data_IF_161452705375
#
_entry.id   IF_161452705375
#
_cell.length_a   1.000
_cell.length_b   1.000
_cell.length_c   1.000
_cell.angle_alpha   90.00
_cell.angle_beta   90.00
_cell.angle_gamma   90.00
#
_symmetry.space_group_name_H-M   'P 1'
#
loop_
_entity.id
_entity.type
_entity.pdbx_description
1 polymer ?
#
# COMPACT_ATOMS: atom_id res chain seq x y z
N UNK A 1 -25.36 -6.60 -11.11
CA UNK A 1 -24.10 -6.99 -10.60
C UNK A 1 -23.42 -6.35 -9.76
N UNK A 2 -22.68 -5.72 -10.78
CA UNK A 2 -21.66 -4.66 -10.94
C UNK A 2 -21.90 -3.28 -10.34
N UNK A 3 -23.00 -2.85 -10.38
CA UNK A 3 -23.43 -1.86 -9.88
C UNK A 3 -23.84 -1.73 -8.54
N UNK A 4 -24.18 -2.82 -7.71
CA UNK A 4 -24.36 -2.97 -6.71
C UNK A 4 -22.85 -3.57 -5.97
N UNK A 5 -22.39 -4.60 -6.47
CA UNK A 5 -20.99 -5.15 -5.54
C UNK A 5 -20.03 -4.62 -6.63
N UNK A 6 -19.27 -3.52 -6.24
CA UNK A 6 -18.44 -3.19 -7.35
C UNK A 6 -17.36 -3.61 -7.04
N UNK A 7 -16.72 -4.36 -6.32
CA UNK A 7 -15.07 -5.04 -5.83
C UNK A 7 -15.06 -5.92 -4.35
N UNK A 8 -13.88 -6.38 -3.92
CA UNK A 8 -13.46 -6.49 -3.05
C UNK A 8 -13.33 -5.69 -1.63
N UNK A 9 -13.52 -5.34 -0.87
CA UNK A 9 -13.64 -4.58 0.62
C UNK A 9 -12.20 -5.26 1.73
N UNK A 10 -11.37 -5.05 1.07
CA UNK A 10 -10.13 -5.62 2.09
C UNK A 10 -10.23 -5.38 3.77
N UNK A 11 -9.93 -5.51 4.88
CA UNK A 11 -10.17 -5.61 6.00
C UNK A 11 -8.78 -4.57 6.29
N UNK A 12 -7.85 -4.35 5.40
CA UNK A 12 -6.63 -3.60 5.49
C UNK A 12 -6.61 -2.23 4.96
N UNK A 13 -7.81 -1.86 4.32
CA UNK A 13 -8.20 -0.83 3.23
C UNK A 13 -7.23 -1.08 1.94
N UNK A 14 -6.44 -0.09 1.74
CA UNK A 14 -5.89 -0.02 0.45
C UNK A 14 -6.39 0.58 -0.75
N UNK A 15 -5.97 0.59 -1.89
CA UNK A 15 -6.69 1.39 -3.60
C UNK A 15 -6.41 0.34 -4.46
N UNK A 16 -7.26 0.01 -4.88
CA UNK A 16 -7.79 -0.89 -5.66
C UNK A 16 -7.15 -0.35 -7.25
N UNK A 17 -6.24 -0.51 -7.95
CA UNK A 17 -5.76 -0.11 -9.34
C UNK A 17 -6.94 -1.13 -10.46
N UNK A 18 -7.69 -0.48 -10.88
CA UNK A 18 -8.57 -0.47 -11.94
C UNK A 18 -9.83 -1.35 -12.01
N UNK A 19 -10.23 -1.67 -12.36
CA UNK A 19 -12.00 -2.58 -12.48
C UNK A 19 -12.00 -3.96 -13.34
N UNK A 20 -11.22 -3.91 -14.04
CA UNK A 20 -11.04 -4.95 -15.46
C UNK A 20 -10.81 -6.61 -14.17
N UNK A 21 -9.70 -6.48 -13.72
CA UNK A 21 -9.60 -7.44 -13.01
C UNK A 21 -10.68 -7.97 -11.86
N UNK A 22 -10.85 -7.16 -11.39
CA UNK A 22 -12.86 -7.04 -10.74
C UNK A 22 -13.71 -7.90 -11.96
N UNK A 23 -14.07 -7.48 -12.70
CA UNK A 23 -14.72 -7.67 -13.83
C UNK A 23 -14.79 -9.03 -14.33
N UNK A 24 -13.50 -9.04 -14.21
CA UNK A 24 -12.92 -10.96 -15.28
C UNK A 24 -13.03 -12.37 -13.70
N UNK A 25 -12.64 -11.65 -12.66
CA UNK A 25 -13.22 -12.48 -11.57
C UNK A 25 -14.55 -12.75 -11.30
N UNK A 26 -15.69 -11.92 -11.70
CA UNK A 26 -16.90 -11.99 -11.29
C UNK A 26 -17.31 -13.12 -12.56
N UNK A 27 -16.90 -12.56 -13.94
CA UNK A 27 -17.69 -13.40 -14.89
C UNK A 27 -16.92 -14.68 -15.01
N UNK A 28 -15.49 -14.90 -14.51
CA UNK A 28 -14.72 -16.60 -14.57
C UNK A 28 -14.36 -17.04 -13.65
N UNK A 29 -14.91 -16.40 -12.70
CA UNK A 29 -13.89 -16.92 -11.14
C UNK A 29 -12.64 -16.69 -10.82
N UNK A 30 -12.00 -15.86 -12.05
CA UNK A 30 -10.50 -15.71 -12.11
C UNK A 30 -10.10 -14.46 -12.61
N UNK A 31 -8.68 -13.70 -11.68
CA UNK A 31 -8.81 -12.45 -11.88
C UNK A 31 -7.46 -12.30 -11.81
N UNK A 32 -6.82 -10.88 -11.75
CA UNK A 32 -5.97 -10.68 -11.22
C UNK A 32 -6.13 -9.10 -11.04
N UNK A 33 -5.78 -8.87 -9.71
CA UNK A 33 -6.39 -7.38 -8.61
C UNK A 33 -5.06 -7.16 -8.45
N UNK A 34 -5.15 -5.36 -8.67
CA UNK A 34 -3.73 -5.07 -8.42
C UNK A 34 -4.05 -4.12 -7.01
N UNK A 35 -3.50 -4.08 -6.09
CA UNK A 35 -4.00 -3.51 -4.46
C UNK A 35 -2.61 -2.48 -4.08
N UNK A 36 -2.72 -1.28 -3.96
CA UNK A 36 -1.61 -0.69 -3.25
C UNK A 36 -1.52 -0.23 -1.89
N UNK A 37 -0.94 0.33 -1.37
CA UNK A 37 -0.94 1.11 -0.19
C UNK A 37 -1.64 2.62 -0.37
N UNK A 38 -2.59 2.65 0.69
CA UNK A 38 -2.16 4.20 0.83
C UNK A 38 -1.75 4.94 1.72
N UNK A 39 -1.05 6.13 0.47
CA UNK A 39 0.29 6.90 1.17
C UNK A 39 -0.43 8.84 0.47
N UNK A 40 0.34 9.01 1.98
CA UNK A 40 0.41 10.99 2.15
C UNK A 40 1.60 10.80 1.66
N UNK A 41 2.07 12.49 1.35
CA UNK A 41 3.09 12.66 1.08
C UNK A 41 2.90 14.08 1.53
N UNK A 42 3.93 14.56 2.92
CA UNK A 42 4.01 15.99 3.53
C UNK A 42 4.81 16.69 3.07
N UNK A 43 4.96 17.71 2.46
CA UNK A 43 6.29 18.51 2.24
C UNK A 43 6.45 19.82 3.24
N UNK A 44 7.98 19.05 3.83
CA UNK A 44 8.09 19.73 5.16
C UNK A 44 8.70 20.81 4.68
N UNK A 45 9.00 22.03 5.74
CA UNK A 45 9.18 23.69 5.43
C UNK A 45 10.84 23.61 5.19
N UNK A 46 11.60 22.43 5.47
CA UNK A 46 12.83 22.43 5.14
C UNK A 46 13.19 21.74 3.34
N UNK A 47 12.01 21.71 2.61
CA UNK A 47 11.98 21.85 0.75
C UNK A 47 12.63 19.96 1.23
N UNK A 48 12.11 19.11 1.90
CA UNK A 48 11.78 17.48 2.37
C UNK A 48 10.67 16.83 2.07
N UNK A 49 10.42 16.02 1.77
CA UNK A 49 9.12 15.33 1.61
C UNK A 49 9.05 14.18 3.00
N UNK A 50 8.14 14.17 3.35
CA UNK A 50 7.91 12.54 4.08
C UNK A 50 6.78 11.90 3.73
N UNK A 51 6.99 10.50 3.55
CA UNK A 51 6.20 9.41 2.90
C UNK A 51 5.81 8.86 3.71
N UNK A 52 3.94 9.16 4.30
CA UNK A 52 3.23 8.26 5.11
C UNK A 52 2.56 7.43 4.80
N UNK A 53 2.90 5.78 4.92
CA UNK A 53 2.06 4.91 4.86
C UNK A 53 1.09 4.78 5.53
N UNK A 54 -0.39 5.28 5.51
CA UNK A 54 -1.54 4.96 6.35
C UNK A 54 -1.80 3.63 5.85
N UNK A 55 -2.26 2.74 4.70
CA UNK A 55 -2.73 1.39 4.37
C UNK A 55 -1.96 0.52 3.69
N UNK A 56 -1.89 -0.79 4.02
CA UNK A 56 -1.08 -1.73 3.56
C UNK A 56 -2.02 -2.28 2.81
N UNK A 57 -1.59 -3.32 1.74
CA UNK A 57 -2.54 -4.14 1.18
C UNK A 57 -2.40 -5.40 1.70
N UNK A 58 -3.75 -6.29 1.78
CA UNK A 58 -4.31 -7.08 2.39
C UNK A 58 -3.12 -8.33 2.37
N UNK A 59 -3.49 -9.57 3.29
CA UNK A 59 -2.11 -10.39 3.62
C UNK A 59 -0.40 -10.00 3.68
N UNK A 60 -0.26 -8.24 4.00
CA UNK A 60 1.04 -8.01 3.79
C UNK A 60 1.45 -7.90 5.05
N UNK A 61 2.58 -8.65 5.82
CA UNK A 61 3.11 -8.01 7.22
C UNK A 61 4.25 -7.13 7.35
N UNK A 62 3.60 -5.87 7.93
CA UNK A 62 3.96 -4.69 8.31
C UNK A 62 5.69 -4.84 8.49
N UNK A 63 6.20 -5.74 9.34
CA UNK A 63 7.48 -5.44 9.97
C UNK A 63 8.18 -6.04 8.67
N UNK A 64 7.65 -7.12 7.68
CA UNK A 64 8.46 -7.49 6.50
C UNK A 64 8.65 -6.47 5.71
N UNK A 65 7.72 -5.33 5.40
CA UNK A 65 7.87 -4.62 4.34
C UNK A 65 8.83 -3.94 4.80
N UNK A 66 8.96 -3.23 6.13
CA UNK A 66 10.03 -2.17 6.73
C UNK A 66 11.32 -2.75 6.41
N UNK A 67 11.59 -4.25 7.02
CA UNK A 67 12.94 -4.62 6.93
C UNK A 67 13.43 -4.71 4.78
N UNK A 68 12.10 -5.13 4.19
CA UNK A 68 12.79 -4.94 2.93
C UNK A 68 12.99 -3.50 2.48
N UNK A 69 12.18 -2.74 2.66
CA UNK A 69 12.46 -0.98 2.40
C UNK A 69 13.44 -0.57 2.72
N UNK A 70 14.46 -1.08 4.49
CA UNK A 70 15.66 -0.87 4.77
C UNK A 70 16.97 -1.60 4.10
N UNK A 71 16.73 -2.86 3.87
CA UNK A 71 17.66 -3.72 2.71
C UNK A 71 17.69 -3.34 1.30
N UNK A 72 16.66 -2.83 0.90
CA UNK A 72 16.57 -2.02 -0.39
C UNK A 72 17.48 -0.79 -0.83
N UNK A 73 17.51 0.14 0.48
CA UNK A 73 18.29 1.56 1.11
C UNK A 73 19.70 0.98 1.17
N UNK A 74 19.73 -0.28 1.68
CA UNK A 74 21.31 -0.63 2.19
C UNK A 74 21.79 -0.97 1.25
N UNK A 75 21.54 -1.81 0.25
CA UNK A 75 22.05 -2.23 -1.42
C UNK A 75 21.62 -1.31 -2.28
N UNK A 76 21.59 0.23 -1.93
CA UNK A 76 21.43 1.15 -2.50
C UNK A 76 20.59 1.20 -3.97
N UNK A 77 19.85 0.28 -4.14
CA UNK A 77 19.09 0.09 -4.79
C UNK A 77 17.44 1.09 -5.16
N UNK A 78 17.38 2.12 -3.80
CA UNK A 78 16.91 2.90 -3.35
C UNK A 78 17.44 4.11 -2.79
N UNK A 79 17.30 5.35 -3.14
CA UNK A 79 18.37 6.26 -2.69
C UNK A 79 17.18 7.26 -2.60
N UNK A 80 17.65 8.24 -1.74
CA UNK A 80 16.89 9.83 -1.15
C UNK A 80 16.17 8.99 0.18
N UNK A 81 16.18 8.11 0.61
CA UNK A 81 15.41 7.92 2.12
C UNK A 81 16.83 8.10 3.21
N UNK A 82 16.72 9.18 3.85
CA UNK A 82 17.34 9.55 5.25
C UNK A 82 16.98 8.92 6.21
N UNK A 83 15.60 8.88 6.00
CA UNK A 83 14.86 8.29 7.73
C UNK A 83 13.95 7.24 7.39
N UNK A 84 13.63 6.17 8.19
CA UNK A 84 12.46 4.78 8.02
C UNK A 84 12.00 4.88 9.63
N UNK A 85 10.84 5.23 9.85
CA UNK A 85 10.34 4.59 11.17
C UNK A 85 8.69 4.01 11.10
N UNK A 86 8.45 3.52 11.95
CA UNK A 86 7.45 2.79 12.03
C UNK A 86 6.38 3.26 13.67
N UNK A 87 5.57 4.41 12.54
CA UNK A 87 4.73 5.20 13.95
C UNK A 87 3.47 4.88 13.63
N UNK A 88 3.40 3.26 13.75
CA UNK A 88 1.69 3.02 14.00
C UNK A 88 1.87 2.41 15.75
N UNK A 89 0.67 2.80 16.31
CA UNK A 89 0.29 2.57 17.61
C UNK A 89 -0.87 1.33 17.77
N UNK A 90 -1.31 1.03 18.65
CA UNK A 90 -2.23 0.21 19.46
C UNK A 90 -4.01 0.59 18.39
N UNK A 91 -3.84 2.50 18.16
CA UNK A 91 -5.08 2.40 18.05
C UNK A 91 -5.17 2.56 16.36
N UNK A 92 -3.81 3.14 15.61
CA UNK A 92 -3.90 3.01 13.92
C UNK A 92 -2.37 2.58 13.62
N UNK A 93 -2.94 1.77 12.07
CA UNK A 93 -1.79 2.71 11.23
C UNK A 93 -2.87 2.94 9.94
#
# INVERSE_FOLDING_TARGET
LMDYIKGPDFPTGGIIDGHKGIRDAYLTGRGKIRVRGKVEVEELKSGKANIIIKEIPYQLNKAVLIEKIADLVKEKKINGISDLRDESDRDGI
#
